data_IF_536715480986
#
_entry.id   IF_536715480986
#
_cell.length_a   1.000
_cell.length_b   1.000
_cell.length_c   1.000
_cell.angle_alpha   90.00
_cell.angle_beta   90.00
_cell.angle_gamma   90.00
#
_symmetry.space_group_name_H-M   'P 1'
#
loop_
_entity.id
_entity.type
_entity.pdbx_description
1 polymer ?
#
# COMPACT_ATOMS: atom_id res chain seq x y z
N UNK A 1 8.22 3.53 -9.75
CA UNK A 1 6.90 3.14 -9.79
C UNK A 1 6.90 2.49 -8.60
N UNK A 2 6.20 3.27 -7.30
CA UNK A 2 6.48 2.68 -5.78
C UNK A 2 5.28 3.61 -5.11
N UNK A 3 4.92 2.26 -4.77
CA UNK A 3 3.68 2.20 -4.08
C UNK A 3 4.36 1.76 -2.59
N UNK A 4 4.46 2.47 -1.27
CA UNK A 4 4.67 2.30 -0.09
C UNK A 4 3.80 2.92 0.89
N UNK A 5 2.79 2.04 1.58
CA UNK A 5 2.23 2.68 2.55
C UNK A 5 2.07 1.35 3.62
N UNK A 6 2.87 2.14 4.77
CA UNK A 6 3.44 1.53 5.99
C UNK A 6 2.31 1.58 7.17
N UNK A 7 2.24 0.18 7.80
CA UNK A 7 1.62 0.09 8.69
C UNK A 7 1.95 -0.07 9.83
N UNK A 8 1.91 0.24 11.10
CA UNK A 8 2.30 0.05 12.32
C UNK A 8 0.94 -0.82 13.11
N UNK A 9 1.18 -1.90 14.25
CA UNK A 9 0.21 -2.08 14.89
C UNK A 9 -0.14 -0.92 16.21
N UNK A 10 -1.31 -0.40 16.44
CA UNK A 10 -1.18 0.10 17.97
C UNK A 10 -1.95 -1.12 18.72
N UNK A 11 -0.82 -1.15 20.27
CA UNK A 11 -1.62 -1.19 21.35
C UNK A 11 -0.43 -0.39 22.49
N UNK A 12 -1.02 0.54 23.29
CA UNK A 12 -0.36 1.87 24.17
C UNK A 12 0.48 2.07 25.23
N UNK A 13 1.26 2.55 24.95
CA UNK A 13 1.44 3.35 25.91
C UNK A 13 2.68 4.72 25.44
N UNK A 14 1.87 6.07 26.31
CA UNK A 14 2.42 7.09 26.04
C UNK A 14 4.03 7.49 26.08
N UNK A 15 4.74 7.81 24.66
CA UNK A 15 6.01 8.19 24.46
C UNK A 15 6.14 8.61 23.12
N UNK A 16 5.83 9.94 23.49
CA UNK A 16 5.54 10.91 21.74
C UNK A 16 7.23 10.48 21.10
N UNK A 17 6.83 10.14 19.94
CA UNK A 17 8.06 10.42 18.75
C UNK A 17 7.54 11.41 17.44
N UNK A 18 8.54 12.19 17.54
CA UNK A 18 8.02 13.32 16.63
C UNK A 18 7.10 12.73 15.01
N UNK A 19 6.34 12.79 14.76
CA UNK A 19 4.86 12.30 14.06
C UNK A 19 5.84 12.99 12.86
N UNK A 20 6.40 12.42 11.21
CA UNK A 20 6.69 13.23 10.66
C UNK A 20 5.25 14.33 10.08
N UNK A 21 5.20 15.09 10.12
CA UNK A 21 3.82 16.08 9.62
C UNK A 21 3.44 15.54 7.95
N UNK A 22 2.51 15.22 8.20
CA UNK A 22 1.80 15.21 6.60
C UNK A 22 1.10 13.36 5.85
N UNK A 23 1.08 12.64 6.29
CA UNK A 23 0.40 11.94 6.60
C UNK A 23 -1.12 11.15 7.55
N UNK A 24 -2.11 11.45 6.82
CA UNK A 24 -3.23 10.67 7.37
C UNK A 24 -3.43 9.69 7.03
N UNK A 25 -3.90 9.19 8.27
CA UNK A 25 -4.39 7.64 8.18
C UNK A 25 -5.54 7.01 7.18
N UNK A 26 -5.50 5.97 6.38
CA UNK A 26 -6.93 5.64 5.69
C UNK A 26 -7.21 4.68 6.69
N UNK A 27 -8.43 4.70 7.07
CA UNK A 27 -9.12 3.66 7.56
C UNK A 27 -10.09 3.19 7.19
N UNK A 28 -9.91 1.79 6.54
CA UNK A 28 -11.12 1.18 6.02
C UNK A 28 -11.28 1.74 4.52
N UNK A 29 -10.58 2.26 3.82
CA UNK A 29 -11.03 3.29 2.90
C UNK A 29 -9.49 2.87 1.67
N UNK A 30 -10.06 3.57 0.50
CA UNK A 30 -9.06 3.35 -0.23
C UNK A 30 -7.33 3.81 -0.39
N UNK A 31 -6.61 2.79 -0.72
CA UNK A 31 -5.54 3.17 -0.26
C UNK A 31 -4.54 3.95 -1.84
N UNK A 32 -5.33 4.35 -3.23
CA UNK A 32 -4.89 4.63 -4.19
C UNK A 32 -5.68 4.16 -5.34
N UNK A 33 -5.64 4.71 -6.98
CA UNK A 33 -6.06 4.80 -8.10
C UNK A 33 -4.70 4.17 -8.72
N UNK A 34 -4.85 3.04 -9.38
CA UNK A 34 -4.07 2.74 -10.46
C UNK A 34 -4.75 2.73 -12.14
N UNK A 35 -3.77 4.05 -12.77
CA UNK A 35 -3.87 4.06 -14.29
C UNK A 35 -3.74 2.76 -14.80
N UNK A 36 -4.38 1.73 -15.34
CA UNK A 36 -3.70 1.02 -16.35
C UNK A 36 -3.88 1.50 -18.02
N UNK A 37 -4.01 2.52 -18.24
CA UNK A 37 -3.89 2.64 -19.62
C UNK A 37 -3.31 2.36 -20.47
N UNK A 38 -1.65 2.68 -19.79
CA UNK A 38 -0.58 2.60 -20.62
C UNK A 38 0.24 0.98 -20.57
N UNK A 39 -0.58 0.11 -19.88
CA UNK A 39 -0.30 -0.89 -19.75
C UNK A 39 -0.95 -2.38 -20.92
N UNK A 40 -0.37 -3.02 -21.56
CA UNK A 40 -0.45 -4.22 -22.41
C UNK A 40 -1.64 -5.14 -21.70
N UNK A 41 -2.38 -5.39 -22.05
CA UNK A 41 -3.72 -6.00 -21.56
C UNK A 41 -3.48 -7.26 -21.51
N UNK A 42 -3.39 -7.99 -20.12
CA UNK A 42 -2.72 -9.55 -19.80
C UNK A 42 -3.00 -9.36 -18.26
N UNK A 43 -2.77 -10.69 -18.09
CA UNK A 43 -2.83 -11.18 -16.25
C UNK A 43 -1.64 -10.03 -16.04
N UNK A 44 -1.58 -9.92 -14.29
CA UNK A 44 -0.71 -8.69 -13.46
C UNK A 44 -1.06 -9.59 -12.18
N UNK A 45 0.15 -9.53 -11.48
CA UNK A 45 0.20 -9.43 -9.80
C UNK A 45 -0.06 -7.97 -9.37
N UNK A 46 -0.87 -7.50 -8.41
CA UNK A 46 -0.45 -6.73 -7.21
C UNK A 46 -0.11 -7.41 -5.76
N UNK A 47 1.14 -6.89 -5.72
CA UNK A 47 1.70 -6.92 -4.47
C UNK A 47 1.60 -5.55 -3.44
N UNK A 48 0.76 -5.89 -2.18
CA UNK A 48 0.41 -5.48 -1.40
C UNK A 48 2.36 -5.40 -0.31
N UNK A 49 3.23 -4.68 0.21
CA UNK A 49 3.84 -4.60 0.93
C UNK A 49 3.56 -3.77 2.34
N UNK A 50 3.90 -4.04 3.03
CA UNK A 50 3.58 -3.21 4.38
C UNK A 50 4.97 -2.96 4.81
N UNK A 51 5.70 -2.35 4.97
CA UNK A 51 6.49 -2.07 6.10
C UNK A 51 6.11 -1.59 7.69
N UNK A 52 7.15 -1.90 8.95
CA UNK A 52 6.49 -1.38 9.36
C UNK A 52 7.24 -0.11 10.41
N UNK A 53 6.91 0.16 11.63
CA UNK A 53 7.99 1.50 12.12
C UNK A 53 9.21 0.99 12.53
N UNK A 54 9.63 0.10 12.55
CA UNK A 54 11.01 0.09 12.43
C UNK A 54 11.98 -0.18 11.13
N UNK A 55 10.85 -0.69 10.23
CA UNK A 55 11.70 -0.96 8.85
C UNK A 55 11.33 -1.93 8.44
N UNK A 56 10.90 -2.68 9.24
CA UNK A 56 10.73 -3.89 8.41
C UNK A 56 9.43 -4.42 7.58
N UNK A 57 10.11 -5.20 6.29
CA UNK A 57 8.85 -5.55 5.56
C UNK A 57 8.02 -6.86 6.50
N UNK A 58 6.87 -6.51 6.15
CA UNK A 58 5.84 -8.01 6.17
C UNK A 58 5.43 -8.68 5.06
N UNK A 59 5.04 -10.09 5.13
CA UNK A 59 5.32 -10.45 4.26
C UNK A 59 4.06 -10.62 3.33
N UNK A 60 4.02 -10.15 1.83
CA UNK A 60 2.90 -9.20 0.75
C UNK A 60 2.27 -9.95 1.18
N UNK A 61 1.14 -9.32 0.71
CA UNK A 61 -0.56 -9.78 0.29
C UNK A 61 -0.03 -9.65 -1.51
N UNK A 62 -0.65 -10.76 -2.36
CA UNK A 62 -0.99 -11.08 -3.80
C UNK A 62 -2.12 -11.34 -4.14
N UNK A 63 -2.06 -9.90 -4.93
CA UNK A 63 -3.95 -10.20 -5.53
C UNK A 63 -3.48 -10.40 -7.26
N UNK A 64 -4.13 -11.51 -7.62
CA UNK A 64 -3.77 -11.21 -9.35
C UNK A 64 -5.18 -10.71 -9.77
N UNK A 65 -4.43 -10.11 -10.79
CA UNK A 65 -5.65 -9.52 -11.44
C UNK A 65 -5.29 -9.56 -12.91
N UNK A 66 -6.94 -9.28 -14.25
CA UNK A 66 -6.39 -9.25 -15.44
C UNK A 66 -6.64 -7.81 -15.65
N UNK A 67 -5.28 -7.30 -16.69
CA UNK A 67 -5.99 -6.04 -17.24
C UNK A 67 -6.61 -6.45 -19.16
N UNK A 68 -7.76 -5.39 -19.23
CA UNK A 68 -8.54 -5.85 -20.99
C UNK A 68 -8.04 -4.59 -21.65
N UNK A 69 -8.11 -5.20 -22.69
CA UNK A 69 -8.21 -3.74 -23.82
C UNK A 69 -9.37 -2.77 -23.15
N UNK A 70 -8.75 -1.52 -23.64
CA UNK A 70 -10.11 -0.44 -23.83
C UNK A 70 -10.91 -0.93 -24.83
N UNK A 71 -12.08 -0.61 -24.71
CA UNK A 71 -13.33 -1.12 -25.54
C UNK A 71 -13.75 0.39 -26.37
#
# INVERSE_FOLDING_TARGET
MGFTNTKSPRRGSDTGRPSQPGRTAVVAGPLGRWDTTALTPGDYQLRLVVVDNQGTLLSPCIVPVRVVPLQ
#
